data_IF_382406761092
#
_entry.id   IF_382406761092
#
_cell.length_a   1.000
_cell.length_b   1.000
_cell.length_c   1.000
_cell.angle_alpha   90.00
_cell.angle_beta   90.00
_cell.angle_gamma   90.00
#
_symmetry.space_group_name_H-M   'P 1'
#
loop_
_entity.id
_entity.type
_entity.pdbx_description
1 polymer ?
#
# COMPACT_ATOMS: atom_id res chain seq x y z
N UNK A 1 65.29 32.58 -44.28
CA UNK A 1 65.61 31.16 -44.56
C UNK A 1 64.95 30.00 -43.69
N UNK A 2 63.53 29.48 -44.25
CA UNK A 2 63.33 28.01 -44.02
C UNK A 2 61.36 27.85 -44.00
N UNK A 3 61.24 27.02 -44.62
CA UNK A 3 60.34 26.05 -45.53
C UNK A 3 58.92 25.77 -44.54
N UNK A 4 57.68 25.54 -45.26
CA UNK A 4 56.75 24.92 -44.62
C UNK A 4 56.77 23.68 -44.40
N UNK A 5 56.70 22.91 -43.68
CA UNK A 5 56.26 21.11 -43.37
C UNK A 5 54.87 21.54 -43.01
N UNK A 6 54.28 20.70 -43.93
CA UNK A 6 53.11 19.96 -43.96
C UNK A 6 53.21 18.46 -43.64
N UNK A 7 52.37 18.20 -42.55
CA UNK A 7 51.59 16.33 -42.59
C UNK A 7 50.85 16.58 -41.73
N UNK A 8 49.38 16.33 -42.10
CA UNK A 8 48.57 15.38 -42.39
C UNK A 8 48.08 15.22 -40.75
N UNK A 9 47.14 15.58 -39.95
CA UNK A 9 45.83 15.15 -38.85
C UNK A 9 45.31 14.11 -39.30
N UNK A 10 45.15 12.81 -39.17
CA UNK A 10 44.29 12.13 -39.63
C UNK A 10 43.45 11.69 -38.02
N UNK A 11 42.32 11.79 -37.72
CA UNK A 11 41.35 11.63 -36.47
C UNK A 11 40.93 9.97 -35.69
N UNK A 12 41.84 9.78 -35.18
CA UNK A 12 41.22 8.43 -34.89
C UNK A 12 40.44 8.47 -33.71
N UNK A 13 39.22 8.62 -33.83
CA UNK A 13 38.14 8.51 -32.99
C UNK A 13 38.06 7.07 -32.42
N UNK A 14 38.82 6.40 -31.48
CA UNK A 14 38.48 5.26 -30.66
C UNK A 14 37.22 5.57 -29.81
N UNK A 15 36.36 5.79 -29.90
CA UNK A 15 35.19 5.35 -28.48
C UNK A 15 35.36 3.77 -28.32
N UNK A 16 36.14 3.78 -27.36
CA UNK A 16 36.31 2.34 -26.63
C UNK A 16 35.02 2.39 -25.99
N UNK A 17 34.12 1.46 -26.34
CA UNK A 17 33.06 0.83 -25.48
C UNK A 17 33.12 0.26 -24.58
N UNK A 18 32.62 0.66 -23.16
CA UNK A 18 32.61 -0.08 -21.89
C UNK A 18 32.50 -1.60 -21.77
N UNK A 19 33.02 -2.44 -21.57
CA UNK A 19 33.02 -3.99 -21.17
C UNK A 19 31.59 -4.09 -20.92
N UNK A 20 30.76 -4.74 -21.88
CA UNK A 20 29.33 -5.19 -21.53
C UNK A 20 29.55 -6.27 -20.48
N UNK A 21 28.38 -6.52 -19.37
CA UNK A 21 28.63 -7.31 -18.41
C UNK A 21 27.93 -8.47 -18.63
N UNK A 22 29.06 -9.68 -18.62
CA UNK A 22 29.05 -11.24 -18.71
C UNK A 22 27.76 -11.85 -18.12
N UNK A 23 27.09 -11.43 -16.78
CA UNK A 23 26.11 -11.81 -16.11
C UNK A 23 24.69 -11.56 -16.77
N UNK A 24 24.31 -10.72 -17.89
CA UNK A 24 23.22 -10.17 -18.65
C UNK A 24 22.85 -11.56 -19.58
N UNK A 25 23.62 -12.55 -19.81
CA UNK A 25 23.55 -13.34 -21.52
C UNK A 25 22.60 -14.23 -20.95
N UNK A 26 21.89 -14.65 -20.00
CA UNK A 26 21.23 -15.87 -19.98
C UNK A 26 20.22 -15.55 -18.75
N UNK A 27 19.25 -15.07 -18.85
CA UNK A 27 17.99 -14.51 -17.74
C UNK A 27 16.61 -15.35 -19.05
N UNK A 28 16.52 -16.52 -18.29
CA UNK A 28 15.06 -16.69 -19.06
C UNK A 28 14.25 -15.75 -19.00
N UNK A 29 13.95 -15.63 -20.40
CA UNK A 29 13.29 -14.63 -20.85
C UNK A 29 11.65 -15.44 -20.22
N UNK A 30 10.85 -14.28 -19.04
CA UNK A 30 9.55 -14.71 -18.56
C UNK A 30 8.28 -15.04 -19.75
N UNK A 31 8.30 -16.41 -20.28
CA UNK A 31 7.02 -16.83 -21.02
C UNK A 31 6.26 -16.65 -20.35
N UNK A 32 4.97 -15.40 -20.25
CA UNK A 32 3.70 -15.67 -20.13
C UNK A 32 3.06 -15.04 -20.91
N UNK A 33 2.55 -15.38 -21.75
CA UNK A 33 1.50 -14.86 -22.72
C UNK A 33 1.04 -13.98 -21.20
N UNK A 34 0.64 -13.17 -21.28
CA UNK A 34 -0.38 -12.03 -20.60
C UNK A 34 -1.39 -11.92 -21.47
N UNK A 35 -2.79 -12.58 -21.17
CA UNK A 35 -3.99 -12.17 -22.12
C UNK A 35 -4.11 -10.56 -22.16
N UNK A 36 -4.07 -10.35 -23.61
CA UNK A 36 -4.98 -8.91 -23.92
C UNK A 36 -5.53 -8.00 -22.84
N UNK A 37 -5.37 -7.92 -21.62
CA UNK A 37 -6.05 -6.79 -20.76
C UNK A 37 -5.93 -5.28 -21.43
N UNK A 38 -6.94 -4.87 -21.59
CA UNK A 38 -7.01 -2.99 -22.17
C UNK A 38 -6.52 -2.30 -20.73
N UNK A 39 -5.87 -1.41 -21.13
CA UNK A 39 -5.25 -0.33 -20.78
C UNK A 39 -6.32 -0.08 -19.31
N UNK A 40 -6.29 0.06 -18.14
CA UNK A 40 -7.21 1.02 -17.10
C UNK A 40 -6.31 2.36 -17.06
N UNK A 41 -7.81 3.42 -18.00
CA UNK A 41 -7.14 4.63 -17.40
C UNK A 41 -7.75 4.96 -15.71
N UNK A 42 -7.12 5.51 -15.11
CA UNK A 42 -7.61 5.68 -13.58
C UNK A 42 -7.18 4.58 -12.62
N UNK A 43 -6.66 5.10 -11.35
CA UNK A 43 -5.86 4.05 -10.25
C UNK A 43 -5.92 2.99 -10.45
N UNK A 44 -4.93 2.77 -11.16
CA UNK A 44 -4.70 1.01 -11.99
C UNK A 44 -5.41 -0.09 -11.74
N UNK A 45 -6.44 -0.30 -12.50
CA UNK A 45 -7.71 -1.31 -12.09
C UNK A 45 -7.37 -2.32 -11.04
N UNK A 46 -5.68 -2.95 -11.54
CA UNK A 46 -5.39 -4.38 -10.94
C UNK A 46 -5.44 -3.69 -9.26
N UNK A 47 -5.40 -2.65 -8.46
CA UNK A 47 -5.41 -2.69 -7.38
C UNK A 47 -6.87 -2.59 -7.07
N UNK A 48 -7.79 -1.94 -7.53
CA UNK A 48 -9.42 -1.93 -7.46
C UNK A 48 -9.88 -3.36 -7.41
N UNK A 49 -9.38 -4.04 -8.29
CA UNK A 49 -10.17 -5.51 -8.49
C UNK A 49 -9.33 -6.51 -7.62
N UNK A 50 -8.07 -5.74 -7.07
CA UNK A 50 -7.70 -6.97 -5.70
C UNK A 50 -8.60 -6.67 -4.25
N UNK A 51 -9.53 -4.88 -3.82
CA UNK A 51 -9.61 -4.57 -2.81
C UNK A 51 -11.43 -5.28 -3.09
N UNK A 52 -11.64 -5.63 -4.34
CA UNK A 52 -13.17 -5.86 -4.83
C UNK A 52 -12.81 -7.52 -4.11
N UNK A 53 -12.06 -8.27 -4.83
CA UNK A 53 -11.97 -9.37 -4.57
C UNK A 53 -11.65 -10.08 -2.87
N UNK A 54 -11.12 -9.28 -2.32
CA UNK A 54 -11.39 -9.14 -0.53
C UNK A 54 -12.33 -8.82 -0.03
N UNK A 55 -12.75 -8.16 -0.27
CA UNK A 55 -14.19 -7.51 0.17
C UNK A 55 -15.50 -8.21 0.30
N UNK A 56 -15.72 -9.36 0.50
CA UNK A 56 -16.66 -10.56 0.39
C UNK A 56 -16.16 -11.52 1.68
N UNK A 57 -14.77 -11.25 2.11
CA UNK A 57 -14.32 -12.00 2.93
C UNK A 57 -13.55 -11.46 4.26
N UNK A 58 -13.92 -10.05 3.69
CA UNK A 58 -13.98 -9.55 5.32
C UNK A 58 -15.20 -9.29 5.85
N UNK A 59 -15.20 -8.78 7.49
CA UNK A 59 -15.75 -7.96 7.99
C UNK A 59 -15.76 -6.42 7.67
N UNK A 60 -16.77 -5.60 7.09
CA UNK A 60 -16.76 -4.21 7.10
C UNK A 60 -17.95 -3.76 8.06
N UNK A 61 -17.67 -2.46 8.79
CA UNK A 61 -18.63 -1.72 9.25
C UNK A 61 -18.89 -0.44 9.13
N UNK A 62 -19.90 0.27 9.26
CA UNK A 62 -19.78 1.89 8.62
C UNK A 62 -19.09 3.00 10.37
N UNK A 63 -19.33 4.09 9.29
CA UNK A 63 -18.98 5.25 10.76
C UNK A 63 -19.72 4.88 11.58
N UNK A 64 -21.30 4.93 11.69
CA UNK A 64 -22.07 4.87 12.49
C UNK A 64 -22.05 3.81 13.79
N UNK A 65 -21.53 2.32 13.51
CA UNK A 65 -21.60 1.51 13.54
C UNK A 65 -20.70 1.43 14.91
N UNK A 66 -19.36 1.67 14.16
CA UNK A 66 -18.02 2.26 15.20
C UNK A 66 -18.32 3.70 16.30
N UNK A 67 -19.14 4.71 15.78
CA UNK A 67 -19.67 5.77 16.78
C UNK A 67 -20.30 5.33 18.00
N UNK A 68 -21.14 4.06 17.58
CA UNK A 68 -21.89 3.10 18.45
C UNK A 68 -21.47 2.33 19.48
N UNK A 69 -20.39 1.66 19.12
CA UNK A 69 -19.71 0.94 19.99
C UNK A 69 -18.46 1.71 20.39
N UNK A 70 -18.32 2.65 20.28
CA UNK A 70 -17.68 3.70 20.87
C UNK A 70 -18.08 4.52 22.43
N UNK A 71 -19.41 4.83 22.10
CA UNK A 71 -20.38 5.58 22.64
C UNK A 71 -20.77 4.24 23.64
N UNK A 72 -20.71 3.25 23.60
CA UNK A 72 -21.40 1.73 24.48
C UNK A 72 -19.89 1.43 25.57
N UNK A 73 -19.01 2.06 25.21
CA UNK A 73 -17.77 1.35 26.19
C UNK A 73 -17.50 -0.14 25.32
N UNK A 74 -17.72 -0.41 24.17
CA UNK A 74 -17.60 -1.68 23.85
C UNK A 74 -15.65 -2.11 24.01
N UNK A 75 -15.41 -2.86 24.15
CA UNK A 75 -14.25 -3.34 24.17
C UNK A 75 -13.46 -3.37 22.73
N UNK A 76 -12.67 -2.12 21.56
CA UNK A 76 -12.36 -2.47 20.28
C UNK A 76 -10.96 -1.19 20.43
N UNK A 77 -10.17 -2.22 19.51
CA UNK A 77 -8.51 -1.69 19.32
C UNK A 77 -9.39 -0.86 17.67
N UNK A 78 -9.12 0.74 18.08
CA UNK A 78 -9.20 1.39 16.56
C UNK A 78 -7.53 1.60 16.39
N UNK A 79 -7.16 1.34 14.60
CA UNK A 79 -6.21 0.85 14.32
C UNK A 79 -6.17 2.10 13.22
N UNK A 80 -5.27 2.66 12.56
CA UNK A 80 -4.82 4.26 12.20
C UNK A 80 -3.68 3.02 10.74
N UNK A 81 -4.24 2.62 9.65
CA UNK A 81 -3.22 2.15 8.67
C UNK A 81 -2.55 3.54 7.54
N UNK A 82 -2.96 4.39 7.90
CA UNK A 82 -2.31 5.07 6.96
C UNK A 82 -0.62 5.48 7.76
N UNK A 83 -0.25 6.56 6.73
CA UNK A 83 1.17 6.79 6.65
C UNK A 83 0.85 7.67 8.23
N UNK A 84 2.11 8.09 8.82
CA UNK A 84 2.38 9.32 9.93
C UNK A 84 1.63 10.68 9.71
N UNK A 85 2.36 11.06 8.28
CA UNK A 85 2.31 12.59 7.39
C UNK A 85 0.32 12.79 7.33
N UNK A 86 -0.26 11.79 6.76
CA UNK A 86 -2.11 12.00 7.05
C UNK A 86 -2.66 11.72 8.02
N UNK A 87 -1.94 11.26 9.38
CA UNK A 87 -2.52 11.71 10.35
C UNK A 87 -2.43 13.20 11.19
N UNK A 88 -1.62 13.96 10.86
CA UNK A 88 -1.52 15.14 10.94
C UNK A 88 -3.10 16.24 10.70
N UNK A 89 -3.89 15.34 10.01
CA UNK A 89 -5.11 15.84 9.33
C UNK A 89 -6.24 15.69 10.50
N UNK A 90 -6.13 15.18 11.67
CA UNK A 90 -7.12 14.34 12.92
C UNK A 90 -6.91 12.75 12.85
N UNK A 91 -7.65 12.21 13.67
CA UNK A 91 -7.73 10.96 14.03
C UNK A 91 -8.63 10.28 14.44
N UNK A 92 -8.88 9.28 14.56
CA UNK A 92 -10.27 8.69 15.05
C UNK A 92 -9.95 8.07 17.04
N UNK A 93 -10.45 9.09 17.68
CA UNK A 93 -9.79 9.12 19.42
C UNK A 93 -8.64 8.70 19.38
N UNK A 94 -7.78 7.90 20.29
CA UNK A 94 -6.64 7.69 20.07
C UNK A 94 -6.02 6.10 19.88
N UNK A 95 -5.95 6.72 18.44
CA UNK A 95 -5.58 4.93 18.05
C UNK A 95 -4.77 4.61 17.96
N UNK A 96 -4.49 3.31 17.45
CA UNK A 96 -2.96 2.23 17.57
C UNK A 96 -2.99 2.97 16.05
N UNK A 97 -1.36 3.58 15.85
CA UNK A 97 -0.92 3.57 15.20
C UNK A 97 0.10 3.23 14.34
N UNK A 98 -0.41 1.89 12.79
CA UNK A 98 0.56 1.13 12.29
C UNK A 98 0.76 1.00 11.26
N UNK A 99 1.17 1.57 10.30
CA UNK A 99 1.19 1.70 8.71
C UNK A 99 0.89 0.63 8.15
N UNK A 100 0.33 0.52 7.32
CA UNK A 100 0.20 -0.81 6.49
C UNK A 100 1.08 -1.22 5.86
N UNK A 101 1.79 -1.12 5.42
CA UNK A 101 3.42 -1.44 5.47
C UNK A 101 3.93 -2.06 6.24
N UNK A 102 3.69 -2.43 8.13
CA UNK A 102 4.05 -2.78 9.00
C UNK A 102 3.58 -3.69 9.49
N UNK A 103 2.16 -3.45 9.30
CA UNK A 103 0.78 -3.95 10.06
C UNK A 103 0.96 -5.53 10.63
N UNK A 104 1.49 -6.54 9.90
CA UNK A 104 1.95 -7.59 9.95
C UNK A 104 2.93 -8.23 11.06
N UNK A 105 3.84 -6.96 10.69
CA UNK A 105 4.96 -7.20 11.80
C UNK A 105 4.80 -6.62 13.22
N UNK A 106 4.20 -5.59 13.43
CA UNK A 106 3.76 -4.74 14.28
C UNK A 106 1.99 -5.51 15.38
N UNK A 107 1.15 -5.66 15.11
CA UNK A 107 0.16 -6.07 15.09
C UNK A 107 0.02 -7.11 16.46
N UNK A 108 1.06 -8.27 16.64
CA UNK A 108 0.49 -9.13 17.46
C UNK A 108 1.26 -8.31 19.32
N UNK A 109 2.54 -7.08 18.70
CA UNK A 109 2.97 -6.32 20.17
C UNK A 109 1.67 -5.60 20.30
N UNK A 110 0.63 -4.88 19.66
CA UNK A 110 -0.38 -4.14 20.01
C UNK A 110 -1.33 -5.01 20.83
N UNK A 111 -1.78 -5.34 19.88
CA UNK A 111 -3.01 -6.57 20.09
C UNK A 111 -2.61 -7.84 20.22
N UNK A 112 -1.89 -8.87 21.13
CA UNK A 112 -1.60 -10.16 21.47
C UNK A 112 -2.41 -11.15 21.06
N UNK A 113 -3.24 -10.76 21.49
CA UNK A 113 -4.87 -11.59 21.39
C UNK A 113 -6.13 -11.71 20.30
N UNK A 114 -5.50 -12.75 19.46
CA UNK A 114 -6.01 -12.73 18.30
C UNK A 114 -7.68 -12.42 18.34
N UNK A 115 -8.44 -13.13 19.62
CA UNK A 115 -9.69 -13.13 19.84
C UNK A 115 -10.28 -11.58 20.16
N UNK A 116 -9.17 -10.67 20.15
CA UNK A 116 -9.94 -9.00 20.58
C UNK A 116 -10.36 -8.18 19.47
N UNK A 117 -11.46 -7.70 19.46
CA UNK A 117 -11.88 -6.77 18.48
C UNK A 117 -11.66 -5.73 17.59
N UNK A 118 -10.69 -5.44 16.73
CA UNK A 118 -9.94 -4.53 15.81
C UNK A 118 -10.84 -3.89 14.93
N UNK A 119 -11.06 -2.46 14.45
CA UNK A 119 -11.31 -1.38 13.90
C UNK A 119 -10.18 -0.87 12.85
N UNK A 120 -9.59 -1.38 11.54
CA UNK A 120 -8.90 -1.04 10.99
C UNK A 120 -9.52 0.36 10.20
N UNK A 121 -9.09 1.56 9.76
CA UNK A 121 -9.34 2.52 8.85
C UNK A 121 -7.99 3.19 8.42
N UNK A 122 -8.17 3.86 7.05
CA UNK A 122 -7.27 4.25 6.43
C UNK A 122 -8.04 5.75 5.71
N UNK A 123 -7.39 6.11 5.04
CA UNK A 123 -8.03 7.46 4.09
C UNK A 123 -9.65 7.15 4.24
N UNK A 124 -10.06 5.98 3.37
CA UNK A 124 -10.64 5.86 2.06
C UNK A 124 -11.40 4.42 2.50
N UNK A 125 -10.83 3.71 3.29
CA UNK A 125 -11.56 1.75 3.19
C UNK A 125 -10.82 1.37 2.12
N UNK A 126 -10.32 1.38 1.43
CA UNK A 126 -9.62 0.32 0.46
C UNK A 126 -7.71 0.20 1.18
N UNK A 127 -7.59 0.65 1.87
CA UNK A 127 -6.26 -0.11 2.25
C UNK A 127 -6.59 -1.09 3.73
N UNK A 128 -7.09 -0.34 4.82
CA UNK A 128 -7.76 -1.32 5.52
C UNK A 128 -8.67 -2.32 5.39
N UNK A 129 -9.22 -2.37 4.00
CA UNK A 129 -9.88 -3.99 3.70
C UNK A 129 -8.67 -4.82 3.52
N UNK A 130 -8.16 -4.52 2.64
CA UNK A 130 -6.91 -4.83 2.31
C UNK A 130 -5.98 -5.86 3.83
N UNK A 131 -5.57 -4.37 4.57
CA UNK A 131 -5.14 -4.81 6.08
C UNK A 131 -5.93 -5.82 7.20
N UNK A 132 -7.33 -5.94 6.87
CA UNK A 132 -8.32 -6.81 7.55
C UNK A 132 -8.65 -8.28 7.00
N UNK A 133 -8.13 -8.29 5.80
CA UNK A 133 -7.64 -9.48 5.37
C UNK A 133 -6.32 -10.39 5.55
N UNK A 134 -5.41 -9.65 5.34
CA UNK A 134 -4.26 -9.80 6.65
C UNK A 134 -3.73 -10.81 7.63
N UNK A 135 -4.87 -9.34 8.59
CA UNK A 135 -5.00 -9.68 9.90
C UNK A 135 -6.20 -11.21 10.33
N UNK A 136 -6.84 -11.66 9.40
CA UNK A 136 -7.58 -12.68 9.05
C UNK A 136 -6.72 -14.16 8.65
N UNK A 137 -5.56 -13.85 7.92
CA UNK A 137 -5.22 -14.46 7.71
C UNK A 137 -4.06 -15.16 8.75
N UNK A 138 -3.48 -14.22 9.35
CA UNK A 138 -2.80 -14.47 10.60
C UNK A 138 -3.20 -15.16 12.00
N UNK A 139 -5.02 -15.08 11.64
CA UNK A 139 -6.07 -15.63 12.80
C UNK A 139 -6.43 -15.21 13.54
N UNK A 140 -6.83 -13.14 13.44
CA UNK A 140 -7.48 -13.03 14.30
C UNK A 140 -8.64 -12.91 13.71
N UNK A 141 -9.44 -13.34 14.82
CA UNK A 141 -11.25 -13.32 14.16
C UNK A 141 -12.08 -12.53 14.41
N UNK A 142 -12.04 -11.23 14.58
CA UNK A 142 -12.55 -10.11 14.80
C UNK A 142 -12.41 -9.14 14.11
N UNK A 143 -11.91 -8.84 13.09
CA UNK A 143 -11.29 -8.11 12.39
C UNK A 143 -12.40 -7.27 11.31
N UNK A 144 -12.31 -5.88 11.41
CA UNK A 144 -13.37 -4.79 10.49
C UNK A 144 -12.55 -4.10 9.77
N UNK A 145 -13.27 -3.85 8.60
CA UNK A 145 -12.51 -2.08 8.27
C UNK A 145 -13.77 -1.32 8.25
N UNK A 146 -13.17 -0.38 8.35
CA UNK A 146 -13.95 1.14 8.58
C UNK A 146 -15.09 1.32 7.01
N UNK A 147 -15.62 1.11 6.21
CA UNK A 147 -16.18 1.83 5.29
C UNK A 147 -15.79 3.43 5.20
N UNK A 148 -15.49 3.66 3.70
CA UNK A 148 -14.97 5.37 3.68
C UNK A 148 -14.26 5.83 4.39
N UNK A 149 -13.08 5.08 5.57
CA UNK A 149 -12.08 5.20 6.03
C UNK A 149 -12.15 6.88 6.81
N UNK A 150 -10.88 7.37 7.00
CA UNK A 150 -10.94 8.43 8.16
C UNK A 150 -11.91 9.80 7.33
N UNK A 151 -12.19 9.85 5.90
CA UNK A 151 -12.88 10.86 4.97
C UNK A 151 -14.30 10.66 5.83
N UNK A 152 -14.85 9.52 5.64
CA UNK A 152 -16.19 9.60 6.20
C UNK A 152 -16.33 9.93 7.62
N UNK A 153 -15.44 9.16 8.53
CA UNK A 153 -15.25 9.75 9.91
C UNK A 153 -15.23 11.50 10.23
N UNK A 154 -14.33 11.80 9.20
CA UNK A 154 -14.67 13.48 9.18
C UNK A 154 -15.61 14.02 8.61
N UNK A 155 -15.97 13.54 7.22
CA UNK A 155 -17.73 14.04 7.37
C UNK A 155 -18.95 14.08 8.34
N UNK A 156 -18.63 12.96 8.78
CA UNK A 156 -20.14 12.52 9.93
C UNK A 156 -19.77 13.35 11.38
N UNK A 157 -18.58 14.03 11.52
CA UNK A 157 -18.42 15.31 12.65
C UNK A 157 -18.54 16.79 11.87
N UNK A 158 -19.39 16.62 10.57
CA UNK A 158 -19.42 17.95 9.99
C UNK A 158 -20.94 18.36 10.55
N UNK A 159 -21.31 19.35 10.83
CA UNK A 159 -22.89 19.62 11.33
C UNK A 159 -23.60 19.80 9.76
#
# INVERSE_FOLDING_TARGET
>A
MNQPFSSRNQPFSTQSQPPQNPLQANLPQPQQEVPDVPPPKTHGTRFLDLVEAVKPHINEITVEDLQQWIADGKPVHVIDVREPIETHKGVIGDPIRIPRGVLEVQIERAVPDVTETIVLYCAGGNRSALAAESLGKMGYTSVYSMIGGFRAWAQSLQP
#
